data_IF_555352345058
#
_entry.id   IF_555352345058
#
_cell.length_a   1.000
_cell.length_b   1.000
_cell.length_c   1.000
_cell.angle_alpha   90.00
_cell.angle_beta   90.00
_cell.angle_gamma   90.00
#
_symmetry.space_group_name_H-M   'P 1'
#
loop_
_entity.id
_entity.type
_entity.pdbx_description
1 polymer ?
#
# COMPACT_ATOMS: atom_id res chain seq x y z
N UNK A 1 -24.36 6.36 -0.35
CA UNK A 1 -24.33 5.85 -1.59
C UNK A 1 -23.94 4.12 -1.93
N UNK A 2 -24.66 3.32 -2.55
CA UNK A 2 -24.24 1.64 -2.48
C UNK A 2 -23.49 1.12 -3.54
N UNK A 3 -23.22 2.05 -4.58
CA UNK A 3 -22.68 1.74 -6.05
C UNK A 3 -21.03 1.46 -5.54
N UNK A 4 -20.24 2.32 -5.58
CA UNK A 4 -18.90 2.70 -4.82
C UNK A 4 -18.80 1.58 -4.29
N UNK A 5 -19.28 1.52 -3.11
CA UNK A 5 -18.81 -0.02 -1.83
C UNK A 5 -18.79 -1.04 -2.82
N UNK A 6 -19.83 -1.51 -3.21
CA UNK A 6 -20.16 -2.61 -4.25
C UNK A 6 -18.80 -3.28 -5.17
N UNK A 7 -18.65 -2.13 -6.26
CA UNK A 7 -17.30 -1.71 -7.00
C UNK A 7 -16.43 -2.10 -6.26
N UNK A 8 -15.61 -1.71 -5.21
CA UNK A 8 -14.29 -1.50 -4.62
C UNK A 8 -14.20 -2.85 -3.93
N UNK A 9 -15.30 -3.57 -3.14
CA UNK A 9 -15.49 -5.11 -2.52
C UNK A 9 -15.85 -6.36 -3.22
N UNK A 10 -16.24 -5.99 -4.60
CA UNK A 10 -16.65 -7.09 -5.46
C UNK A 10 -15.63 -8.05 -5.36
N UNK A 11 -14.08 -7.61 -5.88
CA UNK A 11 -12.92 -8.27 -5.84
C UNK A 11 -13.01 -9.60 -4.76
N UNK A 12 -12.57 -9.03 -3.60
CA UNK A 12 -12.65 -9.94 -2.09
C UNK A 12 -13.93 -10.72 -1.95
N UNK A 13 -14.91 -10.18 -1.99
CA UNK A 13 -16.17 -11.07 -2.15
C UNK A 13 -16.44 -12.12 -2.90
N UNK A 14 -16.38 -11.92 -3.95
CA UNK A 14 -16.93 -12.78 -5.07
C UNK A 14 -15.46 -14.11 -5.11
N UNK A 15 -14.13 -14.01 -4.86
CA UNK A 15 -13.60 -14.41 -5.24
C UNK A 15 -12.98 -15.23 -3.44
N UNK A 16 -13.72 -15.06 -2.41
CA UNK A 16 -13.64 -15.05 -1.51
C UNK A 16 -12.29 -15.04 -0.21
N UNK A 17 -11.60 -14.01 -0.83
CA UNK A 17 -10.09 -13.74 -0.30
C UNK A 17 -9.95 -13.37 0.77
N UNK A 18 -9.52 -14.38 1.46
CA UNK A 18 -9.33 -14.04 3.07
C UNK A 18 -7.51 -14.19 3.06
N UNK A 19 -7.17 -14.06 4.26
CA UNK A 19 -5.61 -13.71 4.47
C UNK A 19 -5.59 -14.62 5.74
N UNK A 20 -4.22 -15.01 6.52
CA UNK A 20 -4.29 -16.12 7.91
C UNK A 20 -3.25 -15.40 8.96
N UNK A 21 -3.98 -14.04 9.93
CA UNK A 21 -2.92 -13.70 10.72
C UNK A 21 -1.91 -14.65 10.86
N UNK A 22 -0.73 -14.33 10.96
CA UNK A 22 0.79 -14.39 11.42
C UNK A 22 1.19 -14.49 12.98
N UNK A 23 0.28 -13.86 13.83
CA UNK A 23 0.06 -13.63 15.22
C UNK A 23 -0.46 -14.81 15.59
N UNK A 24 -2.26 -15.00 15.28
CA UNK A 24 -2.85 -15.97 16.21
C UNK A 24 -3.42 -16.75 15.16
N UNK A 25 -2.76 -16.96 14.12
CA UNK A 25 -3.20 -18.42 12.55
C UNK A 25 -4.76 -18.14 12.52
N UNK A 26 -5.64 -17.21 12.99
CA UNK A 26 -6.99 -17.18 12.42
C UNK A 26 -7.21 -16.78 11.24
N UNK A 27 -8.28 -17.80 10.41
CA UNK A 27 -8.30 -16.82 9.05
C UNK A 27 -9.33 -15.61 9.11
N UNK A 28 -8.79 -14.94 8.52
CA UNK A 28 -9.68 -13.45 8.45
C UNK A 28 -10.37 -13.25 7.11
N UNK A 29 -11.61 -12.95 7.19
CA UNK A 29 -12.25 -12.91 5.88
C UNK A 29 -13.37 -11.40 6.42
N UNK A 30 -13.37 -10.01 5.71
CA UNK A 30 -12.55 -9.85 4.41
C UNK A 30 -11.19 -9.60 4.72
N UNK A 31 -9.83 -9.53 3.63
CA UNK A 31 -8.51 -8.85 4.26
C UNK A 31 -8.42 -7.53 4.51
N UNK A 32 -8.03 -7.40 5.91
CA UNK A 32 -7.84 -6.06 6.69
C UNK A 32 -6.30 -5.58 7.15
N UNK A 33 -5.97 -4.38 7.26
CA UNK A 33 -4.53 -4.25 8.17
C UNK A 33 -4.64 -4.65 9.23
N UNK A 34 -5.58 -4.66 10.14
CA UNK A 34 -5.71 -4.89 11.59
C UNK A 34 -6.73 -6.12 11.65
N UNK A 35 -5.72 -7.26 11.96
CA UNK A 35 -6.78 -8.52 12.92
C UNK A 35 -8.15 -8.28 13.54
N UNK A 36 -8.76 -8.73 13.54
CA UNK A 36 -10.27 -8.30 14.88
C UNK A 36 -9.82 -9.20 16.02
N UNK A 37 -9.19 -10.48 15.87
CA UNK A 37 -8.68 -11.52 16.76
C UNK A 37 -7.98 -10.65 17.69
N UNK A 38 -6.32 -10.66 17.16
CA UNK A 38 -5.46 -10.25 18.45
C UNK A 38 -5.46 -8.37 18.14
N UNK A 39 -5.90 -7.63 17.47
CA UNK A 39 -5.44 -6.68 16.87
C UNK A 39 -4.37 -6.23 16.67
N UNK A 40 -3.66 -7.32 16.10
CA UNK A 40 -2.09 -6.61 15.75
C UNK A 40 -2.08 -6.33 14.17
N UNK A 41 -1.61 -5.61 13.77
CA UNK A 41 -1.26 -5.51 11.96
C UNK A 41 -1.11 -6.90 10.96
N UNK A 42 -1.59 -6.78 10.74
CA UNK A 42 -1.81 -8.46 9.44
C UNK A 42 -0.35 -7.79 8.65
N UNK A 43 0.25 -8.82 7.97
CA UNK A 43 1.60 -8.94 7.31
C UNK A 43 0.95 -8.62 5.52
N UNK A 44 0.82 -7.61 4.93
CA UNK A 44 0.90 -7.37 4.11
C UNK A 44 1.38 -7.90 2.97
N UNK A 45 1.09 -9.39 2.51
CA UNK A 45 2.04 -10.03 1.18
C UNK A 45 1.81 -8.90 0.24
N UNK A 46 2.12 -8.03 0.21
CA UNK A 46 2.65 -7.00 -1.05
C UNK A 46 4.42 -7.06 -0.87
N UNK A 47 4.62 -8.04 -1.72
CA UNK A 47 5.65 -7.84 -2.48
C UNK A 47 5.23 -6.80 -3.14
N UNK A 48 6.60 -5.31 -3.04
CA UNK A 48 6.64 -4.05 -3.81
C UNK A 48 6.51 -4.51 -5.35
N UNK A 49 5.13 -4.15 -5.73
CA UNK A 49 4.62 -3.72 -7.36
C UNK A 49 5.26 -3.17 -7.70
N UNK A 50 7.05 -3.67 -8.29
CA UNK A 50 7.70 -3.02 -9.23
C UNK A 50 6.80 -3.32 -11.01
N UNK A 51 5.87 -2.70 -11.12
CA UNK A 51 5.14 -2.29 -12.19
C UNK A 51 4.77 -1.06 -12.39
N UNK A 52 5.17 -0.43 -12.08
CA UNK A 52 5.23 1.20 -12.38
C UNK A 52 6.68 1.27 -12.57
N UNK A 53 7.46 0.83 -14.00
CA UNK A 53 8.42 1.62 -14.59
C UNK A 53 7.41 2.89 -15.40
N UNK A 54 6.92 4.09 -14.38
CA UNK A 54 6.35 4.86 -15.10
C UNK A 54 8.04 5.62 -15.71
N UNK A 55 7.80 6.13 -17.19
CA UNK A 55 8.92 6.54 -17.35
C UNK A 55 9.19 7.84 -16.33
N UNK A 56 10.66 7.60 -15.96
CA UNK A 56 11.29 8.53 -15.34
C UNK A 56 11.19 9.93 -15.54
N UNK A 57 10.42 10.72 -14.68
CA UNK A 57 9.88 12.14 -14.47
C UNK A 57 9.22 12.25 -13.46
N UNK A 58 9.38 12.40 -12.25
CA UNK A 58 10.35 14.01 -12.39
C UNK A 58 11.46 13.23 -11.09
N UNK A 59 13.10 13.66 -11.53
CA UNK A 59 13.84 13.29 -10.43
C UNK A 59 13.72 15.20 -10.58
N UNK A 60 13.32 15.51 -8.90
CA UNK A 60 13.26 17.17 -8.88
C UNK A 60 14.69 16.97 -7.97
N UNK A 61 15.71 17.89 -9.08
CA UNK A 61 16.95 18.01 -7.96
C UNK A 61 16.70 18.78 -7.23
N UNK A 62 17.43 17.86 -6.25
CA UNK A 62 17.56 18.58 -5.00
C UNK A 62 18.61 19.86 -5.17
N UNK A 63 17.52 21.09 -4.50
CA UNK A 63 18.26 22.64 -4.59
C UNK A 63 19.56 22.49 -3.89
N UNK A 64 20.69 21.84 -4.09
CA UNK A 64 21.60 22.45 -3.30
C UNK A 64 22.75 23.29 -4.28
N UNK A 65 21.70 25.21 -3.19
CA UNK A 65 22.67 25.92 -3.79
C UNK A 65 23.96 25.74 -3.13
N UNK A 66 25.09 26.15 -4.05
CA UNK A 66 26.48 26.37 -3.72
C UNK A 66 26.63 28.11 -4.40
N UNK A 67 25.64 29.51 -3.11
CA UNK A 67 26.56 30.56 -3.48
C UNK A 67 28.08 30.89 -4.24
N UNK A 68 27.49 31.38 -5.47
CA UNK A 68 28.69 32.38 -6.22
C UNK A 68 29.01 33.24 -5.31
N UNK A 69 30.30 32.95 -4.27
CA UNK A 69 30.68 34.19 -4.24
C UNK A 69 31.94 34.95 -4.98
N UNK A 70 31.82 35.62 -5.68
CA UNK A 70 32.51 36.36 -6.67
C UNK A 70 32.71 37.73 -6.51
N UNK A 71 34.06 38.04 -5.68
CA UNK A 71 34.57 39.37 -5.02
C UNK A 71 34.81 40.00 -6.65
N UNK A 72 34.28 41.06 -6.68
CA UNK A 72 34.68 42.72 -7.35
C UNK A 72 33.75 43.57 -6.64
#
# INVERSE_FOLDING_TARGET
MAVPNLWRTKKQRYRLQAEVCSVCTQAVFPPREICPHCRQPMQQAGAPVLVFALPTLIKLPEATAPVMAGDD
#
